data_IF_582904415521
#
_entry.id   IF_582904415521
#
_cell.length_a   1.000
_cell.length_b   1.000
_cell.length_c   1.000
_cell.angle_alpha   90.00
_cell.angle_beta   90.00
_cell.angle_gamma   90.00
#
_symmetry.space_group_name_H-M   'P 1'
#
loop_
_entity.id
_entity.type
_entity.pdbx_description
1 polymer ?
#
# COMPACT_ATOMS: atom_id res chain seq x y z
N UNK A 1 0.45 9.48 12.50
CA UNK A 1 -0.95 9.19 11.68
C UNK A 1 -0.70 7.90 10.70
N UNK A 2 -1.48 7.18 10.80
CA UNK A 2 -1.58 5.80 11.15
C UNK A 2 -2.01 5.64 9.60
N UNK A 3 -1.32 5.93 8.65
CA UNK A 3 -1.54 4.93 6.97
C UNK A 3 -2.44 3.88 6.97
N UNK A 4 -3.53 3.44 6.06
CA UNK A 4 -3.72 1.66 6.26
C UNK A 4 -3.28 1.45 4.61
N UNK A 5 -1.62 0.41 5.11
CA UNK A 5 -1.45 -0.94 3.68
C UNK A 5 -2.15 -1.48 3.06
N UNK A 6 -2.79 -1.47 2.07
CA UNK A 6 -3.95 -2.68 1.20
C UNK A 6 -2.66 -3.51 0.76
N UNK A 7 -2.82 -4.42 0.67
CA UNK A 7 -1.40 -5.58 0.16
C UNK A 7 -2.59 -6.40 0.28
N UNK A 8 -1.65 -7.42 -0.18
CA UNK A 8 -2.18 -9.18 -0.63
C UNK A 8 -2.47 -10.03 0.62
N UNK A 9 -3.08 -10.52 0.99
CA UNK A 9 -3.02 -10.91 1.83
C UNK A 9 -2.15 -12.72 1.92
N UNK A 10 -1.20 -12.64 1.35
CA UNK A 10 0.31 -13.67 1.29
C UNK A 10 0.81 -12.60 1.83
N UNK A 11 0.44 -12.71 3.30
CA UNK A 11 1.49 -11.75 4.25
C UNK A 11 3.02 -12.16 4.55
N UNK A 12 2.99 -13.60 4.07
CA UNK A 12 4.51 -14.60 4.32
C UNK A 12 5.69 -14.79 3.34
N UNK A 13 5.01 -14.14 2.68
CA UNK A 13 5.68 -13.84 0.94
C UNK A 13 6.66 -12.07 0.97
N UNK A 14 8.09 -12.34 1.70
CA UNK A 14 9.02 -11.47 2.26
C UNK A 14 10.16 -11.51 1.33
N UNK A 15 9.82 -11.65 -0.04
CA UNK A 15 10.59 -12.04 -1.17
C UNK A 15 10.88 -10.73 -1.94
N UNK A 16 11.69 -9.94 -2.22
CA UNK A 16 12.23 -7.97 -2.57
C UNK A 16 12.00 -8.21 -3.88
N UNK A 17 11.18 -8.77 -4.30
CA UNK A 17 10.53 -8.92 -5.82
C UNK A 17 9.18 -8.75 -5.60
N UNK A 18 8.51 -9.09 -4.95
CA UNK A 18 7.05 -8.94 -4.60
C UNK A 18 6.76 -7.55 -4.40
N UNK A 19 5.79 -7.02 -5.11
CA UNK A 19 5.47 -5.17 -5.24
C UNK A 19 4.96 -4.78 -3.61
N UNK A 20 3.76 -5.54 -2.74
CA UNK A 20 3.77 -5.27 -1.64
C UNK A 20 4.61 -5.23 -0.64
N UNK A 21 5.63 -6.44 -0.42
CA UNK A 21 6.57 -6.09 0.78
C UNK A 21 7.55 -5.13 0.47
N UNK A 22 7.82 -4.50 -0.83
CA UNK A 22 9.05 -3.12 -1.16
C UNK A 22 8.06 -1.73 -0.75
N UNK A 23 6.72 -1.66 -0.78
CA UNK A 23 5.83 -0.41 0.16
C UNK A 23 6.04 -0.80 1.16
N UNK A 24 5.70 -2.08 2.02
CA UNK A 24 6.08 -2.50 3.36
C UNK A 24 7.18 -1.57 3.91
N UNK A 25 7.97 -2.41 3.54
CA UNK A 25 9.99 -2.60 3.46
C UNK A 25 10.06 -0.87 4.10
N UNK A 26 9.54 -0.32 2.71
CA UNK A 26 10.01 1.51 2.66
C UNK A 26 8.90 2.20 4.10
N UNK A 27 7.94 1.92 4.61
CA UNK A 27 7.17 2.23 5.71
C UNK A 27 7.87 2.03 6.84
N UNK A 28 8.26 0.22 7.10
CA UNK A 28 9.10 0.00 7.94
C UNK A 28 10.76 0.62 7.65
N UNK A 29 11.02 1.14 6.56
CA UNK A 29 12.40 1.52 7.36
C UNK A 29 12.48 3.13 7.22
N UNK A 30 10.77 3.78 6.95
CA UNK A 30 10.77 5.02 7.75
C UNK A 30 10.22 5.54 8.74
N UNK A 31 10.21 4.43 9.46
CA UNK A 31 9.90 4.44 10.74
C UNK A 31 7.66 4.79 10.89
N UNK A 32 7.59 5.11 9.87
CA UNK A 32 6.12 5.37 9.40
C UNK A 32 5.09 4.55 10.41
N UNK A 33 4.41 4.58 10.84
CA UNK A 33 3.34 4.00 11.41
C UNK A 33 2.29 3.67 10.48
N UNK A 34 1.87 2.40 10.36
CA UNK A 34 0.43 1.57 9.46
C UNK A 34 0.11 0.71 9.94
N UNK A 35 -1.00 0.65 9.46
CA UNK A 35 -2.39 -0.84 9.70
C UNK A 35 -2.03 -1.51 8.52
N UNK A 36 -1.16 -2.78 8.40
CA UNK A 36 -1.29 -3.71 7.52
C UNK A 36 -3.53 -4.03 6.97
N UNK A 37 -3.77 -3.55 6.26
CA UNK A 37 -5.06 -4.26 5.82
C UNK A 37 -5.05 -5.41 4.31
N UNK A 38 -4.75 -7.22 5.14
CA UNK A 38 -4.81 -7.96 4.21
C UNK A 38 -5.91 -8.18 2.93
N UNK A 39 -5.77 -7.84 1.90
CA UNK A 39 -7.09 -7.83 0.93
C UNK A 39 -6.85 -9.87 0.41
N UNK A 40 -8.38 -9.47 -0.29
CA UNK A 40 -8.39 -11.26 -0.95
C UNK A 40 -7.39 -11.33 -2.43
N UNK A 41 -6.80 -12.69 -1.57
CA UNK A 41 -5.90 -13.53 -2.57
C UNK A 41 -6.04 -14.78 -2.95
N UNK A 42 -6.07 -15.18 -4.30
CA UNK A 42 -5.74 -14.27 -5.67
C UNK A 42 -7.00 -13.89 -6.51
N UNK A 43 -8.22 -14.04 -5.73
CA UNK A 43 -9.38 -12.72 -6.58
C UNK A 43 -9.40 -11.97 -6.69
N UNK A 44 -8.71 -10.96 -7.81
CA UNK A 44 -8.72 -9.99 -7.86
C UNK A 44 -10.64 -9.07 -7.83
N UNK A 45 -11.57 -9.36 -8.28
CA UNK A 45 -12.83 -9.46 -8.31
C UNK A 45 -13.38 -9.23 -6.39
N UNK A 46 -12.72 -10.03 -5.95
CA UNK A 46 -13.07 -9.61 -4.30
C UNK A 46 -12.48 -8.51 -3.77
N UNK A 47 -12.13 -7.73 -4.10
CA UNK A 47 -10.88 -6.31 -4.07
C UNK A 47 -12.04 -4.67 -3.87
N UNK A 48 -13.19 -5.45 -3.42
CA UNK A 48 -13.98 -4.34 -3.77
C UNK A 48 -13.63 -3.16 -3.01
N UNK A 49 -13.09 -2.96 -1.90
CA UNK A 49 -12.27 -2.09 -1.07
C UNK A 49 -11.45 -1.12 -2.16
N UNK A 50 -10.36 -2.21 -1.90
CA UNK A 50 -9.37 -1.33 -3.18
C UNK A 50 -9.92 -0.54 -4.63
N UNK A 51 -10.70 -1.42 -5.12
CA UNK A 51 -11.66 -1.19 -6.44
C UNK A 51 -12.24 0.36 -6.24
N UNK A 52 -13.07 0.19 -5.17
CA UNK A 52 -14.31 1.51 -4.56
C UNK A 52 -12.77 2.70 -4.35
N UNK A 53 -12.15 2.40 -3.65
CA UNK A 53 -10.41 3.39 -3.27
C UNK A 53 -10.30 4.05 -4.41
N UNK A 54 -9.62 2.67 -5.28
CA UNK A 54 -8.46 3.31 -5.86
C UNK A 54 -9.16 3.09 -7.89
N UNK A 55 -10.17 2.94 -8.38
CA UNK A 55 -10.86 2.68 -9.27
C UNK A 55 -10.10 0.92 -10.02
N UNK A 56 -9.33 0.51 -8.99
CA UNK A 56 -7.79 -0.64 -9.24
C UNK A 56 -8.51 -1.70 -8.78
N UNK A 57 -8.30 -3.29 -9.14
CA UNK A 57 -8.07 -4.02 -8.56
C UNK A 57 -6.70 -4.62 -7.84
N UNK A 58 -5.56 -3.56 -8.12
CA UNK A 58 -4.20 -3.77 -7.95
C UNK A 58 -3.24 -3.57 -7.09
N UNK A 59 -2.65 -4.09 -5.96
CA UNK A 59 -2.20 -3.81 -4.52
C UNK A 59 -0.78 -3.79 -5.25
N UNK A 60 0.49 -3.03 -4.39
CA UNK A 60 -0.35 -2.39 -3.15
C UNK A 60 -0.65 -1.14 -3.33
N UNK A 61 -1.65 -0.75 -2.35
CA UNK A 61 -2.00 0.77 -1.88
C UNK A 61 -2.21 1.08 -0.93
N UNK A 62 -2.35 2.58 -0.88
CA UNK A 62 -2.28 3.36 0.56
C UNK A 62 -3.56 3.74 0.83
N UNK A 63 -4.37 3.50 2.20
CA UNK A 63 -5.42 4.93 2.26
C UNK A 63 -4.53 5.58 3.53
N UNK A 64 -5.05 6.71 3.13
CA UNK A 64 -4.84 8.05 4.37
C UNK A 64 -6.31 7.96 5.44
N UNK A 65 -6.13 8.46 6.69
CA UNK A 65 -6.80 8.80 7.32
C UNK A 65 -8.13 9.75 6.93
N UNK A 66 -7.82 10.62 6.41
CA UNK A 66 -8.27 11.47 5.33
C UNK A 66 -9.73 10.59 4.59
N UNK A 67 -9.53 9.44 4.09
CA UNK A 67 -10.10 8.17 3.23
C UNK A 67 -9.70 9.06 1.69
N UNK A 68 -8.29 9.84 2.01
CA UNK A 68 -7.71 9.41 0.24
C UNK A 68 -6.71 8.12 -0.18
N UNK A 69 -6.71 7.76 -1.33
CA UNK A 69 -5.94 6.78 -2.21
C UNK A 69 -5.05 6.73 -2.28
N UNK A 70 -3.71 6.81 -2.28
CA UNK A 70 -2.37 6.54 -2.79
C UNK A 70 -1.79 5.02 -3.69
N UNK A 71 -1.84 5.47 -4.65
CA UNK A 71 -1.16 4.04 -5.70
C UNK A 71 -0.37 4.65 -6.69
N UNK A 72 0.52 4.54 -6.98
CA UNK A 72 1.70 4.02 -8.16
C UNK A 72 2.09 3.06 -7.99
N UNK A 73 3.10 2.81 -9.42
CA UNK A 73 3.99 1.57 -9.10
C UNK A 73 4.90 1.40 -7.94
N UNK A 74 4.66 0.02 -7.60
CA UNK A 74 5.36 0.05 -6.14
C UNK A 74 6.79 0.00 -5.94
N UNK A 75 7.49 0.73 -6.96
CA UNK A 75 8.94 1.25 -7.14
C UNK A 75 8.99 2.44 -5.98
N UNK A 76 8.18 3.50 -7.16
CA UNK A 76 7.86 4.77 -7.51
C UNK A 76 6.66 5.36 -5.74
N UNK A 77 5.95 4.55 -5.57
CA UNK A 77 5.51 4.25 -4.00
C UNK A 77 6.41 4.05 -2.68
N UNK A 78 7.81 2.82 -2.77
CA UNK A 78 8.74 2.87 -2.19
C UNK A 78 9.54 4.05 -1.98
N UNK A 79 9.94 4.70 -3.06
CA UNK A 79 11.16 5.82 -3.88
C UNK A 79 10.47 7.23 -2.84
N UNK A 80 8.82 7.59 -2.59
CA UNK A 80 8.07 8.44 -2.09
C UNK A 80 8.17 8.32 -0.93
N UNK A 81 7.86 6.87 -0.41
CA UNK A 81 8.20 6.67 1.22
C UNK A 81 9.48 7.05 1.25
N UNK A 82 10.25 6.12 1.15
CA UNK A 82 11.67 6.94 0.81
C UNK A 82 12.55 8.23 1.23
N UNK A 83 11.50 8.85 0.56
CA UNK A 83 11.95 10.36 0.18
C UNK A 83 11.39 11.30 1.84
N UNK A 84 10.19 10.33 2.58
CA UNK A 84 9.21 11.24 3.54
C UNK A 84 8.30 11.81 2.68
N UNK A 85 8.07 11.66 1.70
CA UNK A 85 6.87 12.22 0.43
C UNK A 85 5.78 12.27 0.90
N UNK A 86 4.76 10.74 1.53
CA UNK A 86 3.77 10.01 1.58
C UNK A 86 2.62 10.83 1.87
N UNK A 87 2.76 11.60 2.79
CA UNK A 87 2.07 12.72 3.34
C UNK A 87 1.39 13.73 2.36
N UNK A 88 2.71 13.95 1.46
CA UNK A 88 1.94 15.23 0.34
C UNK A 88 1.12 14.61 -0.62
N UNK A 89 1.23 12.95 -0.44
CA UNK A 89 0.34 12.45 -1.27
C UNK A 89 -0.87 11.97 -1.30
N UNK A 90 -1.33 12.74 0.14
CA UNK A 90 -2.38 12.42 1.07
C UNK A 90 -3.59 13.67 0.27
N UNK A 91 -2.96 14.77 -0.16
CA UNK A 91 -3.51 15.91 -1.11
C UNK A 91 -4.71 15.77 -1.93
#
# INVERSE_FOLDING_TARGET
MAVKLHRCGNLWVKVNGHPCWRVQQALDEQGIEYEVVPGPWPGRKKRTAVIAGTGQPLYPDIEFENGTWYREESADMARTIREGRLMEKSG
#
